data_IF_535314419019
#
_entry.id   IF_535314419019
#
_cell.length_a   1.000
_cell.length_b   1.000
_cell.length_c   1.000
_cell.angle_alpha   90.00
_cell.angle_beta   90.00
_cell.angle_gamma   90.00
#
_symmetry.space_group_name_H-M   'P 1'
#
loop_
_entity.id
_entity.type
_entity.pdbx_description
1 polymer ?
#
# COMPACT_ATOMS: atom_id res chain seq x y z
N UNK A 1 -15.07 3.55 -27.66
CA UNK A 1 -13.58 4.43 -26.99
C UNK A 1 -14.62 3.67 -25.94
N UNK A 2 -13.66 2.95 -24.39
CA UNK A 2 -13.67 2.64 -24.07
C UNK A 2 -13.77 4.01 -22.45
N UNK A 3 -14.78 3.80 -21.92
CA UNK A 3 -14.17 4.68 -20.99
C UNK A 3 -13.28 4.36 -20.29
N UNK A 4 -12.04 5.08 -20.01
CA UNK A 4 -11.17 4.85 -18.61
C UNK A 4 -11.95 4.78 -17.78
N UNK A 5 -11.84 3.81 -16.98
CA UNK A 5 -12.34 3.85 -15.58
C UNK A 5 -12.04 5.18 -14.75
N UNK A 6 -13.35 5.75 -14.06
CA UNK A 6 -13.05 6.95 -13.59
C UNK A 6 -12.34 7.02 -12.29
N UNK A 7 -11.76 5.83 -11.50
CA UNK A 7 -11.26 5.24 -10.56
C UNK A 7 -9.94 5.63 -10.77
N UNK A 8 -9.77 6.87 -10.28
CA UNK A 8 -8.23 7.74 -10.02
C UNK A 8 -7.88 7.01 -8.37
N UNK A 9 -6.90 5.85 -8.05
CA UNK A 9 -6.63 5.57 -6.77
C UNK A 9 -5.61 6.89 -6.46
N UNK A 10 -5.91 7.34 -5.64
CA UNK A 10 -5.15 8.70 -4.29
C UNK A 10 -4.07 8.67 -4.35
N UNK A 11 -2.97 9.43 -4.53
CA UNK A 11 -1.53 9.13 -3.99
C UNK A 11 -1.18 9.69 -2.33
N UNK A 12 -1.17 8.80 -1.58
CA UNK A 12 -0.88 9.12 0.31
C UNK A 12 0.23 9.25 0.53
N UNK A 13 0.68 9.56 1.31
CA UNK A 13 2.10 9.72 2.03
C UNK A 13 1.96 8.46 3.27
N UNK A 14 2.00 7.40 3.29
CA UNK A 14 1.71 6.58 4.42
C UNK A 14 2.90 6.58 5.28
N UNK A 15 3.66 7.07 5.29
CA UNK A 15 5.39 6.76 6.08
C UNK A 15 4.95 7.30 7.48
N UNK A 16 3.79 8.09 8.25
CA UNK A 16 3.73 8.24 9.54
C UNK A 16 2.34 8.59 9.36
N UNK A 17 1.26 7.93 9.08
CA UNK A 17 -0.19 7.95 8.70
C UNK A 17 -0.96 6.85 9.46
N UNK A 18 -1.73 7.60 10.71
CA UNK A 18 -2.32 6.50 10.78
C UNK A 18 -3.62 5.61 10.37
N UNK A 19 -4.40 4.41 10.86
CA UNK A 19 -4.65 3.60 9.83
C UNK A 19 -6.42 4.82 9.15
N UNK A 20 -6.36 5.03 10.50
CA UNK A 20 -8.36 5.75 10.40
C UNK A 20 -7.84 7.18 9.24
N UNK A 21 -6.45 7.85 9.48
CA UNK A 21 -6.31 8.88 8.00
C UNK A 21 -6.49 8.67 6.75
N UNK A 22 -5.57 6.98 6.67
CA UNK A 22 -6.19 6.44 5.18
C UNK A 22 -7.36 5.84 4.50
N UNK A 23 -8.17 5.16 5.33
CA UNK A 23 -9.75 5.03 5.81
C UNK A 23 -10.35 6.91 4.97
N UNK A 24 -11.07 6.26 3.50
CA UNK A 24 -12.04 7.93 3.72
C UNK A 24 -13.24 7.97 4.42
N UNK A 25 -13.85 6.57 4.37
CA UNK A 25 -14.82 7.31 5.31
C UNK A 25 -15.20 5.95 6.88
N UNK A 26 -15.95 6.33 7.54
CA UNK A 26 -16.64 5.64 8.00
C UNK A 26 -17.29 3.64 7.81
N UNK A 27 -17.84 3.98 6.41
CA UNK A 27 -18.47 3.27 6.39
C UNK A 27 -17.51 2.08 4.82
N UNK A 28 -16.28 2.32 4.57
CA UNK A 28 -15.52 1.80 3.53
C UNK A 28 -14.40 0.68 4.51
N UNK A 29 -14.76 -0.53 4.37
CA UNK A 29 -14.68 -1.63 5.14
C UNK A 29 -12.86 -1.67 4.45
N UNK A 30 -12.27 -1.41 3.15
CA UNK A 30 -10.82 -1.45 2.02
C UNK A 30 -11.17 -0.45 1.48
N UNK A 31 -10.07 -0.05 0.92
CA UNK A 31 -9.30 1.32 0.35
C UNK A 31 -8.34 1.01 -0.22
N UNK A 32 -8.20 1.54 -1.55
CA UNK A 32 -6.76 1.42 -2.30
C UNK A 32 -6.20 2.69 -2.70
N UNK A 33 -4.89 2.68 -2.62
CA UNK A 33 -4.20 4.07 -3.29
C UNK A 33 -2.55 3.86 -3.33
N UNK A 34 -2.20 4.45 -3.99
CA UNK A 34 -0.58 5.11 -4.18
C UNK A 34 0.14 4.99 -3.43
N UNK A 35 1.40 4.91 -2.63
CA UNK A 35 2.05 5.18 -1.70
C UNK A 35 3.61 5.68 -2.49
N UNK A 36 4.51 6.64 -2.20
CA UNK A 36 5.54 6.97 -2.62
C UNK A 36 6.85 6.50 -1.71
N UNK A 37 7.42 6.04 -2.16
CA UNK A 37 8.49 5.34 -1.33
C UNK A 37 10.00 6.12 -1.81
N UNK A 38 10.79 6.44 -0.39
CA UNK A 38 11.88 7.42 -1.18
C UNK A 38 13.18 7.21 -1.97
N UNK A 39 13.17 7.46 -2.95
CA UNK A 39 14.22 7.07 -4.08
C UNK A 39 15.51 6.76 -3.24
N UNK A 40 16.38 7.14 -2.31
CA UNK A 40 17.18 6.80 -1.66
C UNK A 40 16.86 5.53 -0.69
N UNK A 41 15.80 5.24 -0.15
CA UNK A 41 15.85 4.42 0.76
C UNK A 41 15.66 3.37 -0.07
N UNK A 42 15.02 3.20 -1.39
CA UNK A 42 15.07 1.74 -2.44
C UNK A 42 16.16 1.91 -2.93
N UNK A 43 16.79 2.54 -3.31
CA UNK A 43 18.45 2.31 -3.85
C UNK A 43 18.97 2.14 -2.79
N UNK A 44 19.07 1.90 -1.45
CA UNK A 44 19.87 1.28 -0.26
C UNK A 44 19.15 0.14 0.12
N UNK A 45 18.44 -0.70 -0.56
CA UNK A 45 17.49 -1.01 0.10
C UNK A 45 16.57 -1.24 1.47
N UNK A 46 17.07 -0.05 2.07
CA UNK A 46 16.79 -0.10 3.57
C UNK A 46 15.38 -0.04 3.22
N UNK A 47 15.03 -1.00 4.60
CA UNK A 47 13.19 -1.24 4.91
C UNK A 47 12.53 0.63 5.42
N UNK A 48 11.92 0.75 5.31
CA UNK A 48 11.31 1.63 6.22
C UNK A 48 10.71 1.52 7.20
N UNK A 49 10.90 1.96 8.82
CA UNK A 49 10.72 1.57 9.91
C UNK A 49 8.96 2.72 9.30
N UNK A 50 7.62 1.98 9.95
CA UNK A 50 6.52 2.32 9.94
C UNK A 50 5.81 2.63 11.08
N UNK A 51 6.02 3.90 11.50
CA UNK A 51 5.64 4.52 12.96
C UNK A 51 4.49 5.24 12.76
N UNK A 52 3.23 5.86 13.39
CA UNK A 52 2.78 6.62 13.19
C UNK A 52 2.62 6.96 14.98
N UNK A 53 1.64 8.37 15.15
CA UNK A 53 1.91 9.10 16.26
C UNK A 53 0.97 8.65 17.28
N UNK A 54 0.19 7.56 17.00
CA UNK A 54 -0.59 6.26 18.11
C UNK A 54 -0.27 5.01 18.00
N UNK A 55 0.41 4.79 16.67
CA UNK A 55 0.92 3.20 16.92
C UNK A 55 2.26 2.93 15.93
N UNK A 56 2.18 1.49 16.01
CA UNK A 56 3.08 0.51 14.86
C UNK A 56 2.82 0.06 13.61
N UNK A 57 3.05 0.19 12.82
CA UNK A 57 2.54 -0.88 11.37
C UNK A 57 3.95 -2.03 11.36
N UNK A 58 3.27 -3.17 11.52
CA UNK A 58 4.38 -4.32 12.15
C UNK A 58 4.02 -4.97 10.79
N UNK A 59 5.38 -5.22 10.13
CA UNK A 59 5.65 -6.48 8.91
C UNK A 59 4.90 -8.22 10.03
N UNK A 60 4.01 -8.53 8.99
CA UNK A 60 3.12 -9.64 9.26
C UNK A 60 3.79 -10.81 8.50
N UNK A 61 4.43 -10.53 7.08
CA UNK A 61 4.65 -11.51 6.19
C UNK A 61 4.89 -10.95 4.29
N UNK A 62 5.49 -11.28 3.93
CA UNK A 62 5.96 -11.24 2.54
C UNK A 62 5.80 -12.30 1.29
N UNK A 63 5.44 -11.88 0.32
CA UNK A 63 4.49 -13.30 -0.54
C UNK A 63 5.15 -12.75 -2.42
N UNK A 64 6.01 -13.53 -2.74
CA UNK A 64 5.64 -12.60 -4.13
C UNK A 64 4.41 -13.40 -5.02
N UNK A 65 3.99 -12.61 -5.70
CA UNK A 65 3.26 -12.27 -7.22
C UNK A 65 3.30 -13.27 -8.37
N UNK A 66 2.97 -14.39 -8.82
CA UNK A 66 3.20 -14.40 -9.90
C UNK A 66 2.44 -14.24 -11.16
N UNK A 67 2.67 -13.82 -12.13
CA UNK A 67 1.98 -13.90 -13.31
C UNK A 67 0.45 -15.26 -13.43
N UNK A 68 -0.39 -14.60 -14.36
CA UNK A 68 -1.33 -15.75 -13.92
C UNK A 68 -0.69 -17.10 -14.73
N UNK A 69 0.08 -17.29 -15.64
CA UNK A 69 0.48 -18.32 -15.96
C UNK A 69 1.65 -18.50 -15.29
N UNK A 70 1.81 -18.36 -14.20
CA UNK A 70 2.38 -18.63 -13.00
C UNK A 70 3.94 -18.76 -13.37
N UNK A 71 4.19 -17.96 -15.03
CA UNK A 71 5.98 -18.66 -15.32
C UNK A 71 6.65 -17.53 -14.72
N UNK A 72 6.25 -16.00 -14.16
CA UNK A 72 7.43 -15.15 -13.89
C UNK A 72 6.83 -15.11 -12.54
N UNK A 73 7.61 -14.21 -11.80
CA UNK A 73 7.43 -13.04 -11.02
C UNK A 73 6.98 -11.85 -10.92
N UNK A 74 5.69 -11.47 -10.78
CA UNK A 74 5.52 -10.21 -11.42
C UNK A 74 5.20 -9.18 -10.71
N UNK A 75 5.62 -9.57 -8.79
CA UNK A 75 5.52 -8.41 -8.16
C UNK A 75 5.69 -9.36 -6.60
N UNK A 76 5.71 -8.63 -5.88
CA UNK A 76 5.95 -8.51 -4.26
C UNK A 76 5.15 -7.64 -3.62
N UNK A 77 4.28 -8.84 -2.36
CA UNK A 77 3.20 -8.04 -1.77
C UNK A 77 3.75 -8.35 0.03
N UNK A 78 3.83 -7.09 0.43
CA UNK A 78 4.15 -6.86 1.99
C UNK A 78 2.68 -6.94 2.74
N UNK A 79 2.48 -7.85 3.72
CA UNK A 79 1.70 -7.25 4.93
C UNK A 79 1.85 -6.99 6.27
N UNK A 80 1.09 -5.84 6.50
CA UNK A 80 1.15 -5.58 7.74
C UNK A 80 0.00 -5.41 8.36
N UNK A 81 0.06 -5.44 9.89
CA UNK A 81 -1.04 -5.17 11.18
C UNK A 81 -0.43 -4.14 11.61
N UNK A 82 -1.43 -2.88 11.70
CA UNK A 82 -1.02 -1.87 12.87
C UNK A 82 -1.44 -2.48 14.26
N UNK A 83 -0.61 -1.56 15.01
CA UNK A 83 -1.09 -2.34 17.03
C UNK A 83 -0.72 -0.62 17.29
N UNK A 84 -1.68 -0.32 17.69
CA UNK A 84 -1.86 1.31 18.69
C UNK A 84 -0.73 1.17 19.73
N UNK A 85 -0.16 2.02 20.12
CA UNK A 85 0.67 2.50 21.43
C UNK A 85 -0.63 2.70 22.17
N UNK A 86 -0.56 2.91 23.78
CA UNK A 86 -1.25 3.03 24.64
C UNK A 86 -2.05 4.09 25.36
N UNK A 87 -2.05 5.06 24.19
CA UNK A 87 -2.12 6.74 24.46
C UNK A 87 -3.85 7.16 24.58
N UNK A 88 -4.64 6.35 24.02
CA UNK A 88 -6.26 6.54 24.77
C UNK A 88 -6.87 5.30 24.21
N UNK A 89 -7.58 4.17 24.51
CA UNK A 89 -8.54 3.47 24.43
C UNK A 89 -9.79 4.46 24.66
N UNK A 90 -10.22 5.16 23.25
CA UNK A 90 -11.72 5.64 23.52
C UNK A 90 -12.49 4.50 24.31
N UNK A 91 -13.19 4.71 25.11
CA UNK A 91 -13.61 3.83 26.05
C UNK A 91 -15.40 3.24 24.73
N UNK A 92 -15.36 4.09 23.63
CA UNK A 92 -16.90 4.13 23.49
C UNK A 92 -16.40 3.24 21.70
N UNK A 93 -15.40 3.59 21.05
CA UNK A 93 -15.15 3.31 19.69
C UNK A 93 -14.96 1.86 19.59
N UNK A 94 -15.53 1.08 18.61
CA UNK A 94 -15.26 -0.22 18.55
C UNK A 94 -13.64 -0.83 18.25
N UNK A 95 -13.19 -2.27 19.14
CA UNK A 95 -12.12 -2.26 18.64
C UNK A 95 -12.09 -3.02 16.69
N UNK A 96 -11.30 -1.72 16.38
CA UNK A 96 -10.77 -2.15 15.05
C UNK A 96 -9.68 -2.64 14.59
N UNK A 97 -9.31 -4.00 14.06
CA UNK A 97 -7.98 -4.20 13.44
C UNK A 97 -7.69 -3.81 11.95
N UNK A 98 -6.61 -3.38 12.37
CA UNK A 98 -6.29 -2.68 10.69
C UNK A 98 -4.65 -3.54 9.71
N UNK A 99 -5.46 -3.88 8.92
CA UNK A 99 -4.51 -4.38 7.83
C UNK A 99 -3.99 -3.85 7.02
N UNK A 100 -2.78 -3.51 6.23
CA UNK A 100 -2.10 -2.92 5.34
C UNK A 100 -1.66 -4.14 4.58
N UNK A 101 -1.57 -4.05 3.10
CA UNK A 101 -1.08 -5.08 2.22
C UNK A 101 -0.23 -3.90 0.87
N UNK A 102 0.55 -3.98 0.99
CA UNK A 102 1.66 -3.02 0.06
C UNK A 102 2.00 -4.09 -1.46
N UNK A 103 1.65 -3.60 -2.13
CA UNK A 103 2.48 -4.60 -3.69
C UNK A 103 3.09 -3.41 -4.43
N UNK A 104 4.80 -4.06 -4.40
CA UNK A 104 5.90 -3.67 -5.48
C UNK A 104 5.97 -4.59 -6.45
N UNK A 105 5.90 -3.67 -7.64
CA UNK A 105 5.91 -4.69 -9.11
C UNK A 105 7.53 -5.06 -9.23
N UNK A 106 7.56 -6.17 -9.02
CA UNK A 106 9.27 -6.62 -9.54
C UNK A 106 9.39 -6.63 -11.66
N UNK A 107 10.53 -5.75 -11.43
CA UNK A 107 10.40 -5.65 -12.90
C UNK A 107 11.94 -6.44 -13.24
N UNK A 108 11.43 -7.12 -14.83
CA UNK A 108 12.23 -7.49 -15.29
C UNK A 108 13.50 -6.53 -15.63
N UNK A 109 14.74 -6.85 -16.51
CA UNK A 109 15.88 -6.00 -17.16
C UNK A 109 14.88 -5.57 -18.78
N UNK A 110 14.58 -6.08 -18.93
CA UNK A 110 13.67 -5.76 -20.25
C UNK A 110 12.29 -4.60 -20.25
N UNK A 111 11.66 -4.50 -19.32
CA UNK A 111 10.70 -4.21 -18.67
C UNK A 111 11.32 -2.29 -17.88
N UNK A 112 12.44 -2.69 -17.36
CA UNK A 112 13.65 -1.82 -16.54
C UNK A 112 13.51 -0.42 -18.09
N UNK A 113 14.45 -1.03 -19.52
CA UNK A 113 15.07 -0.79 -20.78
C UNK A 113 13.76 0.12 -21.59
N UNK A 114 12.45 -0.82 -21.26
CA UNK A 114 11.14 0.25 -22.29
C UNK A 114 11.03 1.41 -21.40
N UNK A 115 10.97 1.28 -20.24
CA UNK A 115 10.22 2.43 -19.68
C UNK A 115 11.75 3.54 -19.26
N UNK A 116 12.99 2.99 -19.08
CA UNK A 116 13.94 4.35 -19.23
C UNK A 116 14.00 4.69 -20.79
N UNK A 117 13.50 3.99 -21.71
CA UNK A 117 13.19 4.36 -22.95
C UNK A 117 12.50 5.85 -23.41
N UNK A 118 11.23 5.48 -22.92
CA UNK A 118 9.48 6.17 -22.77
C UNK A 118 10.01 7.17 -21.83
N UNK A 119 10.42 7.63 -20.95
CA UNK A 119 11.09 8.37 -20.13
C UNK A 119 11.87 9.35 -20.38
N UNK A 120 13.49 8.92 -21.06
CA UNK A 120 14.11 10.16 -22.09
C UNK A 120 13.17 10.94 -23.32
N UNK A 121 11.77 10.23 -24.08
CA UNK A 121 11.42 10.55 -25.16
C UNK A 121 10.30 11.79 -24.67
N UNK A 122 9.63 11.96 -23.38
CA UNK A 122 8.60 12.72 -23.04
C UNK A 122 9.21 13.72 -22.01
N UNK A 123 10.55 13.93 -21.54
CA UNK A 123 10.93 14.83 -20.26
C UNK A 123 10.17 14.84 -19.37
N UNK A 124 9.70 13.71 -18.99
CA UNK A 124 8.71 13.61 -17.58
C UNK A 124 9.54 11.78 -17.34
N UNK A 125 10.47 11.89 -16.44
CA UNK A 125 10.95 10.69 -15.70
C UNK A 125 9.88 10.58 -14.83
N UNK A 126 9.17 9.42 -15.33
CA UNK A 126 7.76 9.07 -15.10
C UNK A 126 8.26 7.82 -13.93
N UNK A 127 8.73 8.03 -12.94
CA UNK A 127 9.29 7.34 -12.06
C UNK A 127 8.41 6.07 -11.06
N UNK A 128 7.57 5.74 -11.79
CA UNK A 128 6.34 4.70 -11.60
C UNK A 128 7.22 3.77 -10.49
N UNK A 129 8.74 3.61 -10.80
CA UNK A 129 9.44 2.89 -9.77
C UNK A 129 9.35 2.76 -7.95
N UNK A 130 8.75 4.11 -7.99
CA UNK A 130 8.90 5.01 -6.75
C UNK A 130 7.71 4.36 -6.12
N UNK A 131 6.26 3.72 -6.40
CA UNK A 131 5.07 3.80 -6.24
C UNK A 131 4.61 2.80 -5.91
N UNK A 132 4.43 2.20 -4.44
CA UNK A 132 3.33 0.81 -4.34
C UNK A 132 1.67 1.06 -3.72
N UNK A 133 1.64 0.01 -5.28
CA UNK A 133 0.00 0.20 -4.57
C UNK A 133 0.08 -0.42 -3.24
N UNK A 134 -1.18 0.04 -2.05
CA UNK A 134 -1.73 -0.18 -0.97
C UNK A 134 -3.29 -0.62 -1.00
N UNK A 135 -2.93 -1.43 -0.12
CA UNK A 135 -4.77 -1.64 0.01
C UNK A 135 -4.92 -1.73 1.82
N UNK A 136 -5.27 -0.76 2.15
CA UNK A 136 -5.86 -0.81 3.57
C UNK A 136 -7.28 -1.50 3.81
N UNK A 137 -7.34 -2.44 5.33
CA UNK A 137 -8.27 -2.94 5.37
C UNK A 137 -8.58 -2.76 6.47
N UNK A 138 -9.99 -2.13 6.82
CA UNK A 138 -10.43 -2.07 8.53
C UNK A 138 -11.31 -3.06 8.80
N UNK A 139 -11.37 -3.91 9.45
CA UNK A 139 -12.18 -5.27 10.44
C UNK A 139 -12.66 -4.42 12.26
N UNK A 140 -13.84 -4.28 12.36
CA UNK A 140 -14.29 -4.60 13.39
C UNK A 140 -14.93 -5.46 13.56
N UNK A 141 -14.09 -5.74 15.18
CA UNK A 141 -14.58 -7.04 16.34
C UNK A 141 -16.08 -6.75 16.64
N UNK A 142 -16.69 -7.26 16.51
CA UNK A 142 -18.60 -7.84 16.95
C UNK A 142 -19.19 -7.26 16.14
N UNK A 143 -19.08 -7.44 14.59
CA UNK A 143 -19.97 -7.59 13.67
C UNK A 143 -20.43 -8.89 13.58
N UNK A 144 -21.65 -8.89 13.59
CA UNK A 144 -22.09 -10.58 13.52
C UNK A 144 -22.58 -10.14 11.67
N UNK A 145 -22.72 -10.86 11.42
CA UNK A 145 -23.42 -11.07 10.28
C UNK A 145 -25.34 -10.77 10.40
N UNK A 146 -25.96 -9.65 10.02
CA UNK A 146 -27.28 -9.75 10.23
C UNK A 146 -27.79 -10.49 9.03
N UNK A 147 -28.64 -11.50 9.36
CA UNK A 147 -28.85 -12.66 8.42
C UNK A 147 -30.16 -12.55 7.33
#
# INVERSE_FOLDING_TARGET
MLPFPDFVMPVVQFRHADPWDLQGGEDEVEKFFYTQEEPELMQRGIRMKRVSDTGVWRERGEKTILSPDRSDVIAMKRTYRFKRTRVRLVPNRPHATWTMHEYRLIRTDALNQHLSMTAQANGVAMQFTQYYACKIIRKIRGGGALV
#
